data_IF_385666460668
#
_entry.id   IF_385666460668
#
_cell.length_a   1.000
_cell.length_b   1.000
_cell.length_c   1.000
_cell.angle_alpha   90.00
_cell.angle_beta   90.00
_cell.angle_gamma   90.00
#
_symmetry.space_group_name_H-M   'P 1'
#
loop_
_entity.id
_entity.type
_entity.pdbx_description
1 polymer ?
#
# COMPACT_ATOMS: atom_id res chain seq x y z
N UNK A 1 68.37 -11.82 11.80
CA UNK A 1 67.40 -10.84 11.09
C UNK A 1 66.17 -12.08 10.98
N UNK A 2 66.09 -13.53 10.94
CA UNK A 2 65.53 -14.83 10.10
C UNK A 2 64.20 -14.72 11.95
N UNK A 3 65.00 -14.84 12.76
CA UNK A 3 64.23 -14.70 13.87
C UNK A 3 63.29 -13.71 14.81
N UNK A 4 63.68 -12.39 14.47
CA UNK A 4 62.70 -11.07 14.52
C UNK A 4 61.97 -11.10 13.18
N UNK A 5 61.65 -11.75 12.16
CA UNK A 5 60.83 -11.82 11.06
C UNK A 5 59.54 -12.81 12.02
N UNK A 6 60.47 -13.79 12.30
CA UNK A 6 58.76 -15.06 12.74
C UNK A 6 58.67 -14.56 13.63
N UNK A 7 58.96 -13.77 14.99
CA UNK A 7 58.26 -13.28 16.27
C UNK A 7 57.39 -12.29 15.95
N UNK A 8 57.45 -11.55 14.60
CA UNK A 8 56.79 -10.65 14.10
C UNK A 8 55.79 -10.71 12.94
N UNK A 9 55.26 -11.76 12.40
CA UNK A 9 54.89 -12.54 11.78
C UNK A 9 53.58 -13.46 13.01
N UNK A 10 54.30 -14.05 13.65
CA UNK A 10 53.23 -14.64 15.37
C UNK A 10 52.73 -13.70 16.04
N UNK A 11 53.06 -12.19 16.01
CA UNK A 11 52.75 -11.66 16.66
C UNK A 11 51.10 -10.85 16.08
N UNK A 12 51.67 -10.59 14.54
CA UNK A 12 50.42 -10.46 13.33
C UNK A 12 49.73 -11.12 13.30
N UNK A 13 49.46 -12.44 13.73
CA UNK A 13 48.50 -13.96 14.24
C UNK A 13 47.83 -13.80 14.70
N UNK A 14 48.19 -13.51 15.87
CA UNK A 14 47.63 -13.11 17.22
C UNK A 14 46.97 -11.84 17.36
N UNK A 15 47.58 -11.08 16.49
CA UNK A 15 46.74 -9.34 16.23
C UNK A 15 45.10 -9.57 15.39
N UNK A 16 45.22 -10.60 14.34
CA UNK A 16 44.16 -10.77 13.37
C UNK A 16 43.54 -11.68 14.31
N UNK A 17 43.62 -12.63 15.16
CA UNK A 17 42.73 -13.75 16.04
C UNK A 17 41.92 -13.02 17.28
N UNK A 18 42.36 -12.04 17.65
CA UNK A 18 41.71 -11.34 18.47
C UNK A 18 40.45 -10.59 17.96
N UNK A 19 40.49 -10.32 16.75
CA UNK A 19 39.55 -9.22 16.30
C UNK A 19 38.70 -10.31 15.48
N UNK A 20 38.67 -11.65 15.34
CA UNK A 20 37.51 -12.32 14.77
C UNK A 20 36.40 -12.58 16.10
N UNK A 21 36.99 -12.80 17.60
CA UNK A 21 36.66 -12.78 18.87
C UNK A 21 35.24 -12.19 18.85
N UNK A 22 35.56 -10.90 18.52
CA UNK A 22 34.58 -9.83 19.22
C UNK A 22 33.70 -9.80 18.48
N UNK A 23 33.63 -10.32 17.21
CA UNK A 23 32.65 -9.94 15.91
C UNK A 23 31.43 -11.14 16.28
N UNK A 24 31.36 -12.18 16.83
CA UNK A 24 30.90 -13.20 17.24
C UNK A 24 29.82 -13.31 18.59
N UNK A 25 30.26 -12.02 19.44
CA UNK A 25 29.10 -12.16 20.61
C UNK A 25 27.58 -11.46 20.25
N UNK A 26 26.93 -13.29 20.95
CA UNK A 26 25.08 -13.33 20.12
C UNK A 26 25.13 -11.39 20.80
N UNK A 27 24.33 -10.53 20.45
CA UNK A 27 23.69 -9.47 21.21
C UNK A 27 22.38 -9.99 21.50
N UNK A 28 22.40 -9.92 22.91
CA UNK A 28 21.23 -10.42 23.61
C UNK A 28 20.28 -8.95 23.67
N UNK A 29 19.24 -8.71 22.70
CA UNK A 29 18.15 -8.15 22.03
C UNK A 29 17.73 -8.28 23.59
N UNK A 30 17.73 -7.64 24.73
CA UNK A 30 16.80 -7.19 25.80
C UNK A 30 15.24 -6.99 25.58
N UNK A 31 14.15 -8.05 25.74
CA UNK A 31 12.85 -7.93 25.11
C UNK A 31 12.72 -6.80 25.95
N UNK A 32 12.12 -5.49 25.15
CA UNK A 32 10.86 -4.35 25.34
C UNK A 32 9.86 -4.72 26.58
N UNK A 33 10.24 -4.38 27.81
CA UNK A 33 8.36 -4.56 28.38
C UNK A 33 7.49 -3.48 26.92
N UNK A 34 6.58 -4.81 27.01
CA UNK A 34 5.07 -3.97 26.02
C UNK A 34 4.69 -3.22 26.86
N UNK A 35 5.01 -2.10 27.59
CA UNK A 35 3.87 -1.02 27.87
C UNK A 35 2.69 -0.98 26.71
N UNK A 36 2.11 -0.81 26.95
CA UNK A 36 0.68 -1.22 26.20
C UNK A 36 0.90 0.57 25.03
N UNK A 37 1.70 0.49 23.97
CA UNK A 37 1.62 1.81 23.59
C UNK A 37 0.74 2.57 23.18
N UNK A 38 0.24 4.15 24.11
CA UNK A 38 -0.44 4.50 23.44
C UNK A 38 -0.70 4.94 21.77
N UNK A 39 -2.09 4.82 21.65
CA UNK A 39 -2.64 4.75 20.18
C UNK A 39 -2.16 6.42 19.68
N UNK A 40 -1.12 6.47 18.89
CA UNK A 40 -0.65 8.08 18.44
C UNK A 40 -0.28 8.13 16.90
N UNK A 41 -0.15 7.28 16.29
CA UNK A 41 -0.09 7.28 15.19
C UNK A 41 -1.02 7.10 14.02
N UNK A 42 -2.22 7.32 14.24
CA UNK A 42 -3.54 7.83 13.60
C UNK A 42 -3.32 9.01 12.23
N UNK A 43 -2.79 10.30 12.67
CA UNK A 43 -2.84 11.36 11.81
C UNK A 43 -1.76 11.20 10.78
N UNK A 44 -0.76 10.67 11.14
CA UNK A 44 0.83 10.50 9.67
C UNK A 44 0.27 9.55 8.68
N UNK A 45 -0.05 8.39 8.96
CA UNK A 45 -1.39 7.36 8.04
C UNK A 45 -2.18 7.90 7.46
N UNK A 46 -3.06 8.42 7.36
CA UNK A 46 -4.15 9.49 6.87
C UNK A 46 -3.63 10.31 5.91
N UNK A 47 -2.87 11.12 5.89
CA UNK A 47 -1.33 12.41 5.04
C UNK A 47 -1.09 11.22 4.07
N UNK A 48 -0.05 10.00 4.35
CA UNK A 48 0.36 9.69 3.07
C UNK A 48 -0.39 8.63 2.31
N UNK A 49 -1.67 8.15 2.69
CA UNK A 49 -2.90 7.72 2.45
C UNK A 49 -3.50 8.31 1.12
N UNK A 50 -3.51 10.17 1.72
CA UNK A 50 -4.08 11.34 0.77
C UNK A 50 -2.85 11.36 -0.32
N UNK A 51 -2.00 11.83 0.18
CA UNK A 51 -0.63 12.15 -1.07
C UNK A 51 -0.85 10.71 -1.58
N UNK A 52 -0.42 10.02 -2.01
CA UNK A 52 0.02 8.23 -2.45
C UNK A 52 -1.34 8.37 -3.36
N UNK A 53 -2.85 8.34 -2.99
CA UNK A 53 -3.99 8.57 -3.94
C UNK A 53 -3.59 9.42 -4.73
N UNK A 54 -3.40 10.36 -4.80
CA UNK A 54 -3.12 11.70 -5.88
C UNK A 54 -2.33 11.10 -7.14
N UNK A 55 -0.96 10.15 -6.37
CA UNK A 55 -0.19 9.47 -7.37
C UNK A 55 -0.42 8.77 -7.90
N UNK A 56 -1.62 7.91 -7.45
CA UNK A 56 -2.08 6.55 -8.21
C UNK A 56 -3.04 7.01 -8.91
N UNK A 57 -4.12 7.50 -8.91
CA UNK A 57 -5.15 8.19 -9.80
C UNK A 57 -4.72 8.66 -11.02
N UNK A 58 -3.25 9.49 -10.94
CA UNK A 58 -2.45 10.04 -12.12
C UNK A 58 -1.71 8.61 -13.20
N UNK A 59 -1.11 8.16 -11.86
CA UNK A 59 -0.81 6.78 -12.37
C UNK A 59 -1.51 5.84 -13.52
N UNK A 60 -2.62 5.38 -13.13
CA UNK A 60 -3.72 4.71 -13.90
C UNK A 60 -4.04 6.19 -14.92
N UNK A 61 -4.75 7.00 -14.79
CA UNK A 61 -4.50 7.88 -15.92
C UNK A 61 -3.83 7.98 -17.11
N UNK A 62 -2.22 8.19 -16.69
CA UNK A 62 -0.92 7.38 -17.87
C UNK A 62 -1.46 6.24 -18.63
N UNK A 63 -1.50 5.37 -17.67
CA UNK A 63 -1.57 4.13 -17.95
C UNK A 63 -3.19 3.86 -19.15
N UNK A 64 -3.86 4.68 -18.85
CA UNK A 64 -5.20 4.44 -19.64
C UNK A 64 -5.05 5.04 -20.93
N UNK A 65 -4.26 6.40 -21.08
CA UNK A 65 -3.97 7.40 -22.12
C UNK A 65 -2.79 6.20 -22.98
N UNK A 66 -2.13 5.26 -22.53
CA UNK A 66 -1.36 4.40 -23.18
C UNK A 66 -2.41 3.60 -23.56
N UNK A 67 -2.52 2.30 -23.13
CA UNK A 67 -3.63 0.98 -23.42
C UNK A 67 -5.01 1.33 -23.43
N UNK A 68 -5.24 2.26 -22.96
CA UNK A 68 -7.07 1.85 -22.86
C UNK A 68 -7.99 3.44 -23.19
N UNK A 69 -7.54 4.11 -24.06
CA UNK A 69 -7.65 5.90 -23.82
C UNK A 69 -8.81 5.99 -24.24
N UNK A 70 -9.85 4.97 -24.94
CA UNK A 70 -11.79 5.47 -25.09
C UNK A 70 -11.57 5.12 -23.55
N UNK A 71 -11.42 5.18 -22.48
CA UNK A 71 -12.00 4.86 -20.99
C UNK A 71 -11.37 5.80 -19.94
N UNK A 72 -10.43 6.80 -20.28
CA UNK A 72 -9.96 8.02 -20.44
C UNK A 72 -11.03 9.09 -19.38
N UNK A 73 -11.96 9.26 -20.08
CA UNK A 73 -13.36 9.90 -19.29
C UNK A 73 -13.86 9.56 -18.67
N UNK A 74 -14.42 8.42 -18.93
CA UNK A 74 -15.01 7.28 -17.67
C UNK A 74 -14.14 7.42 -16.75
N UNK A 75 -12.78 6.78 -16.54
CA UNK A 75 -11.82 6.94 -15.33
C UNK A 75 -12.12 8.35 -14.35
N UNK A 76 -11.91 9.70 -15.54
CA UNK A 76 -12.04 10.95 -14.59
C UNK A 76 -13.51 10.60 -13.58
N UNK A 77 -14.23 10.53 -14.67
CA UNK A 77 -16.07 10.43 -13.99
C UNK A 77 -16.36 9.64 -12.72
N UNK A 78 -15.60 8.61 -13.02
CA UNK A 78 -15.63 7.29 -11.74
C UNK A 78 -15.24 7.52 -10.71
N UNK A 79 -13.51 8.39 -11.07
CA UNK A 79 -12.97 8.96 -10.02
C UNK A 79 -13.71 10.48 -9.02
N UNK A 80 -14.13 11.47 -9.97
CA UNK A 80 -14.86 12.41 -9.52
C UNK A 80 -16.01 11.82 -8.73
N UNK A 81 -16.69 11.59 -8.65
CA UNK A 81 -18.08 10.64 -8.22
C UNK A 81 -17.43 10.27 -6.68
N UNK A 82 -16.64 9.33 -7.10
CA UNK A 82 -15.94 8.37 -5.78
C UNK A 82 -15.25 9.42 -4.67
N UNK A 83 -14.94 10.51 -5.31
CA UNK A 83 -14.17 11.33 -3.85
C UNK A 83 -15.50 12.06 -3.48
N UNK A 84 -16.66 12.40 -4.23
CA UNK A 84 -17.64 13.48 -4.00
C UNK A 84 -18.73 12.38 -2.59
N UNK A 85 -18.34 10.89 -3.34
CA UNK A 85 -19.21 9.85 -2.26
C UNK A 85 -18.54 9.45 -0.53
N UNK A 86 -17.14 9.35 -0.84
CA UNK A 86 -16.57 9.71 0.01
C UNK A 86 -16.45 10.86 1.06
N UNK A 87 -16.67 11.96 0.75
CA UNK A 87 -16.83 13.10 1.15
C UNK A 87 -18.53 13.00 2.20
N UNK A 88 -19.19 12.47 0.90
CA UNK A 88 -20.62 12.76 1.97
C UNK A 88 -20.64 11.52 2.99
N UNK A 89 -20.33 10.29 2.98
CA UNK A 89 -20.02 9.66 3.91
C UNK A 89 -19.11 9.74 4.72
N UNK A 90 -18.17 10.35 4.98
CA UNK A 90 -17.35 11.07 5.97
C UNK A 90 -18.24 11.79 6.39
N UNK A 91 -18.86 13.28 5.97
CA UNK A 91 -20.30 13.46 7.02
C UNK A 91 -20.99 13.50 7.31
N UNK A 92 -21.59 12.02 7.02
CA UNK A 92 -22.76 10.85 7.71
C UNK A 92 -22.08 10.21 8.81
N UNK A 93 -20.91 9.71 8.70
CA UNK A 93 -20.69 9.37 9.79
C UNK A 93 -20.04 10.05 10.54
N UNK A 94 -19.68 11.47 10.65
CA UNK A 94 -19.67 12.41 11.71
C UNK A 94 -20.69 13.09 12.46
N UNK A 95 -22.07 13.13 11.86
CA UNK A 95 -22.99 12.64 12.01
C UNK A 95 -23.58 11.89 12.55
N UNK A 96 -23.15 10.70 13.01
CA UNK A 96 -24.10 9.33 13.75
C UNK A 96 -25.26 8.62 13.07
N UNK A 97 -24.80 9.48 11.75
CA UNK A 97 -26.32 9.16 10.75
C UNK A 97 -25.70 7.56 9.80
N UNK A 98 -24.29 6.84 10.13
CA UNK A 98 -24.01 5.95 9.80
C UNK A 98 -23.46 4.73 10.66
N UNK A 99 -24.42 3.72 10.69
CA UNK A 99 -23.31 2.48 11.63
C UNK A 99 -22.19 2.13 11.62
N UNK A 100 -21.28 1.83 12.54
CA UNK A 100 -19.96 1.35 12.12
C UNK A 100 -20.12 0.06 12.16
N UNK A 101 -19.96 -0.38 10.38
CA UNK A 101 -20.17 -1.83 9.90
C UNK A 101 -19.47 -1.48 8.37
N UNK A 102 -18.52 -2.16 7.68
CA UNK A 102 -17.78 -2.58 7.20
C UNK A 102 -19.01 -2.22 5.64
N UNK A 103 -18.41 -0.93 5.07
CA UNK A 103 -18.95 -1.10 3.38
C UNK A 103 -18.80 -1.71 2.37
N UNK A 104 -17.95 -2.43 2.32
CA UNK A 104 -17.03 -3.51 1.73
C UNK A 104 -17.41 -4.90 1.52
N UNK A 105 -18.23 -5.62 1.04
CA UNK A 105 -18.51 -7.18 1.14
C UNK A 105 -17.35 -7.92 0.58
N UNK A 106 -16.68 -9.00 1.47
CA UNK A 106 -15.80 -9.70 1.06
C UNK A 106 -15.37 -10.32 -0.15
N UNK A 107 -16.50 -10.05 -1.27
CA UNK A 107 -16.68 -10.50 -2.65
C UNK A 107 -16.22 -9.31 -3.66
N UNK A 108 -16.25 -8.06 -3.28
CA UNK A 108 -15.24 -6.96 -3.67
C UNK A 108 -14.18 -7.20 -3.23
N UNK A 109 -13.93 -7.63 -2.18
CA UNK A 109 -12.33 -7.63 -1.49
C UNK A 109 -11.30 -8.58 -1.95
N UNK A 110 -12.15 -9.68 -2.27
CA UNK A 110 -11.46 -10.70 -3.21
C UNK A 110 -11.23 -10.61 -4.32
N UNK A 111 -12.35 -10.00 -5.24
CA UNK A 111 -11.89 -9.31 -6.75
C UNK A 111 -10.85 -8.42 -6.61
N UNK A 112 -11.16 -6.85 -5.84
CA UNK A 112 -10.33 -6.39 -6.00
C UNK A 112 -8.54 -6.84 -5.62
N UNK A 113 -8.14 -7.63 -4.96
CA UNK A 113 -6.91 -8.01 -4.72
C UNK A 113 -6.56 -9.58 -6.17
N UNK A 114 -7.27 -9.90 -6.96
CA UNK A 114 -7.16 -10.53 -8.18
C UNK A 114 -7.33 -10.15 -9.17
N UNK A 115 -7.86 -8.80 -9.17
CA UNK A 115 -7.22 -7.71 -10.13
C UNK A 115 -6.06 -6.78 -10.12
N UNK A 116 -5.78 -6.77 -8.71
CA UNK A 116 -4.64 -5.35 -8.51
C UNK A 116 -3.40 -6.35 -8.65
N UNK A 117 -3.24 -7.74 -8.52
CA UNK A 117 -2.30 -9.06 -8.60
C UNK A 117 -2.15 -9.12 -10.14
N UNK A 118 -3.38 -9.09 -11.20
CA UNK A 118 -2.94 -9.29 -12.41
C UNK A 118 -2.56 -8.08 -12.95
N UNK A 119 -2.81 -7.03 -12.51
CA UNK A 119 -2.76 -5.79 -13.07
C UNK A 119 -1.12 -5.36 -12.70
N UNK A 120 -0.52 -5.65 -11.07
CA UNK A 120 0.93 -5.52 -11.04
C UNK A 120 1.64 -6.41 -11.94
N UNK A 121 1.23 -7.98 -12.19
CA UNK A 121 1.94 -9.00 -12.87
C UNK A 121 2.47 -7.82 -14.60
N UNK A 122 0.86 -7.39 -14.88
CA UNK A 122 1.23 -6.85 -15.93
C UNK A 122 2.11 -5.64 -16.64
N UNK A 123 2.45 -4.72 -15.42
CA UNK A 123 2.94 -3.35 -14.90
C UNK A 123 4.22 -4.27 -15.08
N UNK A 124 4.72 -5.46 -14.16
CA UNK A 124 6.22 -5.62 -13.82
C UNK A 124 6.83 -6.59 -15.41
N UNK A 125 5.71 -7.02 -15.69
CA UNK A 125 6.03 -7.77 -17.21
C UNK A 125 6.53 -6.70 -18.84
N UNK A 126 5.84 -5.22 -18.15
CA UNK A 126 5.00 -4.39 -19.55
C UNK A 126 4.81 -4.84 -20.58
N UNK A 127 3.21 -5.94 -20.07
CA UNK A 127 2.58 -6.46 -20.90
C UNK A 127 1.56 -5.58 -21.59
N UNK A 128 1.89 -5.08 -22.79
CA UNK A 128 0.95 -4.24 -22.85
C UNK A 128 -0.41 -4.64 -23.24
N UNK A 129 -0.68 -5.91 -23.66
CA UNK A 129 -1.92 -6.59 -24.13
C UNK A 129 -2.81 -6.72 -22.71
N UNK A 130 -1.64 -7.55 -21.86
CA UNK A 130 -2.69 -7.50 -20.46
C UNK A 130 -3.10 -6.44 -20.01
N UNK A 131 -2.25 -5.26 -20.15
CA UNK A 131 -2.41 -3.56 -19.40
C UNK A 131 -3.72 -3.47 -20.53
N UNK A 132 -4.10 -3.60 -21.49
CA UNK A 132 -5.21 -3.08 -22.16
C UNK A 132 -6.23 -3.97 -21.48
N UNK A 133 -6.19 -5.10 -21.43
CA UNK A 133 -7.34 -5.48 -20.73
C UNK A 133 -7.90 -5.60 -19.28
N UNK A 134 -6.86 -5.47 -18.52
CA UNK A 134 -6.93 -4.84 -16.83
C UNK A 134 -7.43 -3.68 -16.76
N UNK A 135 -7.04 -3.01 -17.16
CA UNK A 135 -7.24 -1.53 -16.82
C UNK A 135 -8.87 -1.11 -16.80
N UNK A 136 -9.19 -1.53 -18.08
CA UNK A 136 -10.68 -0.95 -18.16
C UNK A 136 -11.50 -2.29 -16.54
N UNK A 137 -10.96 -3.28 -16.82
CA UNK A 137 -11.50 -4.15 -15.43
C UNK A 137 -11.25 -3.38 -14.38
N UNK A 138 -9.91 -2.91 -13.89
CA UNK A 138 -9.57 -2.16 -12.70
C UNK A 138 -11.14 -0.71 -12.59
N UNK A 139 -11.09 -0.25 -13.84
CA UNK A 139 -12.23 0.87 -13.77
C UNK A 139 -13.31 0.34 -13.33
N UNK A 140 -14.58 -0.49 -13.96
CA UNK A 140 -15.26 -1.11 -13.66
C UNK A 140 -15.57 -1.39 -12.30
N UNK A 141 -14.16 -2.16 -11.65
CA UNK A 141 -14.58 -2.37 -10.49
C UNK A 141 -14.54 -1.49 -9.28
N UNK A 142 -13.68 -0.12 -9.78
CA UNK A 142 -14.28 1.01 -8.87
C UNK A 142 -15.02 1.83 -9.25
N UNK A 143 -15.59 1.60 -10.40
CA UNK A 143 -17.26 2.12 -10.80
C UNK A 143 -18.08 1.00 -9.34
N UNK A 144 -18.21 -0.25 -9.33
CA UNK A 144 -18.76 -1.05 -8.87
C UNK A 144 -18.78 -0.20 -7.00
N UNK A 145 -17.35 -0.29 -6.91
CA UNK A 145 -16.87 0.81 -5.50
C UNK A 145 -18.21 2.03 -5.27
N UNK A 146 -18.19 2.64 -6.05
CA UNK A 146 -19.39 3.89 -6.17
C UNK A 146 -20.22 3.52 -6.07
N UNK A 147 -21.18 2.45 -6.80
CA UNK A 147 -22.44 2.10 -6.51
C UNK A 147 -22.40 0.96 -5.17
N UNK A 148 -21.74 0.92 -4.48
CA UNK A 148 -21.67 0.35 -2.71
C UNK A 148 -21.78 1.37 -2.04
N UNK A 149 -20.87 2.82 -2.16
CA UNK A 149 -20.93 3.83 -1.15
C UNK A 149 -22.39 4.28 -1.52
N UNK A 150 -23.49 4.72 -3.14
CA UNK A 150 -24.37 5.03 -3.01
C UNK A 150 -25.40 4.48 -2.14
N UNK A 151 -25.54 3.08 -2.59
CA UNK A 151 -26.34 2.27 -1.57
C UNK A 151 -26.54 2.50 -0.16
N UNK A 152 -25.05 2.58 0.49
CA UNK A 152 -24.55 2.82 2.24
C UNK A 152 -25.29 4.28 2.00
N UNK A 153 -25.22 5.51 1.21
CA UNK A 153 -25.85 6.34 1.46
C UNK A 153 -27.47 6.96 1.43
N UNK A 154 -27.97 6.07 0.61
CA UNK A 154 -29.63 6.03 0.08
C UNK A 154 -29.94 5.34 1.49
N UNK A 155 -29.62 4.46 2.33
CA UNK A 155 -29.80 4.15 3.25
C UNK A 155 -29.88 5.20 4.52
N UNK A 156 -29.06 5.79 4.55
CA UNK A 156 -29.18 7.40 5.64
C UNK A 156 -30.24 8.25 5.09
N UNK A 157 -30.42 8.34 3.87
CA UNK A 157 -31.23 9.62 3.05
C UNK A 157 -33.00 8.82 3.69
N UNK A 158 -33.02 7.75 3.71
CA UNK A 158 -34.10 7.01 4.07
C UNK A 158 -35.26 6.74 5.23
N UNK A 159 -33.70 6.77 6.55
CA UNK A 159 -33.77 7.67 7.45
C UNK A 159 -34.15 8.27 8.31
#
# INVERSE_FOLDING_TARGET
MKRFHQLFLLAQIILLASFVVTSLAPVQAEVPNEDPEQECCGHEQQEIDKDLKVHLDFYYELLAEKFAPSEIERWKEIRSERDLLQKKLKEAKQKGELENGEAIDKEWIEKHKEITIAFNSAVEKRDEGELSTVIPQLFEHYKKLNDVYKKRLDVVNAT
#
